data_IF_810592045508
#
_entry.id   IF_810592045508
#
_cell.length_a   1.000
_cell.length_b   1.000
_cell.length_c   1.000
_cell.angle_alpha   90.00
_cell.angle_beta   90.00
_cell.angle_gamma   90.00
#
_symmetry.space_group_name_H-M   'P 1'
#
loop_
_entity.id
_entity.type
_entity.pdbx_description
1 polymer ?
#
# COMPACT_ATOMS: atom_id res chain seq x y z
N UNK A 1 -14.23 -12.59 7.21
CA UNK A 1 -13.66 -11.97 6.50
C UNK A 1 -13.15 -11.94 5.50
N UNK A 2 -13.76 -10.86 4.31
CA UNK A 2 -12.55 -11.10 3.10
C UNK A 2 -11.51 -9.82 3.57
N UNK A 3 -10.34 -9.79 2.30
CA UNK A 3 -9.14 -9.30 2.67
C UNK A 3 -8.54 -8.76 1.09
N UNK A 4 -8.60 -7.68 0.67
CA UNK A 4 -8.27 -6.71 -1.04
C UNK A 4 -6.90 -6.55 -0.20
N UNK A 5 -6.21 -7.28 -0.79
CA UNK A 5 -4.45 -6.71 -1.14
C UNK A 5 -3.86 -6.40 -2.40
N UNK A 6 -3.20 -4.86 -2.07
CA UNK A 6 -2.83 -4.31 -3.35
C UNK A 6 -1.65 -4.18 -3.63
N UNK A 7 -0.66 -4.16 -4.77
CA UNK A 7 0.98 -4.49 -4.74
C UNK A 7 0.98 -3.30 -5.13
N UNK A 8 2.48 -2.91 -5.07
CA UNK A 8 3.21 -1.85 -5.46
C UNK A 8 3.48 -1.68 -6.53
N UNK A 9 3.78 -0.38 -7.07
CA UNK A 9 3.78 -0.06 -8.71
C UNK A 9 4.88 -0.63 -9.47
N UNK A 10 4.97 -1.46 -10.57
CA UNK A 10 5.68 -2.07 -11.16
C UNK A 10 5.87 -3.42 -10.89
N UNK A 11 5.64 -3.81 -9.94
CA UNK A 11 5.15 -4.79 -9.01
C UNK A 11 4.37 -6.37 -9.58
N UNK A 12 4.03 -6.72 -8.81
CA UNK A 12 2.65 -8.28 -9.11
C UNK A 12 2.40 -8.63 -7.71
N UNK A 13 1.19 -9.69 -8.07
CA UNK A 13 0.60 -10.26 -6.52
C UNK A 13 2.09 -10.45 -5.98
N UNK A 14 3.01 -11.13 -6.41
CA UNK A 14 4.09 -11.96 -5.37
C UNK A 14 4.55 -11.05 -4.32
N UNK A 15 4.60 -9.67 -4.42
CA UNK A 15 4.88 -9.05 -3.12
C UNK A 15 3.86 -8.83 -1.93
N UNK A 16 2.27 -9.53 -2.44
CA UNK A 16 1.29 -9.75 -1.30
C UNK A 16 0.89 -10.93 -0.92
N UNK A 17 1.67 -12.21 -1.41
CA UNK A 17 1.52 -13.64 -1.23
C UNK A 17 1.80 -14.00 0.06
N UNK A 18 3.05 -13.50 0.34
CA UNK A 18 3.27 -14.21 1.90
C UNK A 18 2.55 -13.54 3.08
N UNK A 19 1.51 -12.56 2.98
CA UNK A 19 0.26 -12.09 3.48
C UNK A 19 -1.21 -12.57 3.51
N UNK A 20 -0.90 -13.11 1.49
CA UNK A 20 -1.85 -13.73 1.86
C UNK A 20 -2.40 -15.08 2.10
N UNK A 21 -0.96 -15.89 2.25
CA UNK A 21 -0.60 -16.84 2.48
C UNK A 21 -0.91 -17.06 4.46
N UNK A 22 -0.78 -16.07 4.79
CA UNK A 22 -0.52 -16.08 6.76
C UNK A 22 -2.16 -15.40 6.93
N UNK A 23 -2.71 -14.67 6.37
CA UNK A 23 -4.51 -14.64 6.58
C UNK A 23 -4.66 -15.43 6.02
N UNK A 24 -4.80 -16.40 4.74
CA UNK A 24 -5.74 -17.59 4.78
C UNK A 24 -5.29 -18.67 5.86
N UNK A 25 -4.19 -18.71 6.44
CA UNK A 25 -4.06 -19.33 7.26
C UNK A 25 -4.79 -19.44 8.80
N UNK A 26 -4.93 -17.88 8.63
CA UNK A 26 -5.93 -17.50 9.98
C UNK A 26 -7.39 -17.71 9.94
N UNK A 27 -7.78 -18.31 8.80
CA UNK A 27 -9.32 -18.67 8.07
C UNK A 27 -9.67 -17.02 7.92
N UNK A 28 -9.13 -16.25 7.30
CA UNK A 28 -9.66 -15.23 5.93
C UNK A 28 -9.31 -15.50 4.69
N UNK A 29 -10.44 -15.02 4.11
CA UNK A 29 -10.44 -14.82 2.12
C UNK A 29 -9.36 -13.95 1.86
N UNK A 30 -7.96 -14.05 1.23
CA UNK A 30 -7.27 -12.91 1.17
C UNK A 30 -7.26 -12.85 -0.56
N UNK A 31 -7.75 -11.74 -1.29
CA UNK A 31 -7.35 -11.76 -2.65
C UNK A 31 -6.85 -10.52 -3.06
N UNK A 32 -5.58 -11.04 -3.71
CA UNK A 32 -4.60 -10.11 -4.16
C UNK A 32 -4.53 -10.20 -5.58
N UNK A 33 -5.09 -9.52 -6.45
CA UNK A 33 -5.18 -9.32 -8.05
C UNK A 33 -4.08 -8.27 -8.37
N UNK A 34 -3.75 -9.00 -9.80
CA UNK A 34 -2.90 -8.39 -10.17
C UNK A 34 -3.39 -6.68 -10.79
N UNK A 35 -2.65 -5.28 -10.69
CA UNK A 35 -2.99 -4.44 -10.99
C UNK A 35 -3.10 -4.44 -12.49
N UNK A 36 -3.88 -3.69 -13.71
CA UNK A 36 -4.11 -3.19 -14.57
C UNK A 36 -2.63 -3.00 -14.94
N UNK A 37 -2.03 -3.96 -16.32
CA UNK A 37 -0.47 -3.70 -16.80
C UNK A 37 0.59 -4.18 -16.53
N UNK A 38 0.23 -4.69 -14.97
CA UNK A 38 0.99 -5.56 -14.13
C UNK A 38 1.38 -6.72 -13.91
N UNK A 39 2.64 -7.11 -13.75
CA UNK A 39 2.55 -8.90 -14.13
C UNK A 39 2.28 -9.67 -15.02
N UNK A 40 2.52 -8.55 -16.31
CA UNK A 40 2.23 -9.00 -17.70
C UNK A 40 3.23 -8.35 -18.18
N UNK A 41 3.08 -8.01 -20.04
CA UNK A 41 4.06 -7.16 -20.51
C UNK A 41 4.80 -6.23 -20.24
N UNK A 42 5.71 -5.67 -20.55
CA UNK A 42 5.94 -4.27 -21.05
C UNK A 42 5.62 -3.25 -21.36
N UNK A 43 4.92 -3.37 -22.10
CA UNK A 43 4.11 -2.67 -23.09
C UNK A 43 2.82 -2.55 -22.28
N UNK A 44 2.13 -3.44 -21.58
CA UNK A 44 1.24 -3.66 -21.00
C UNK A 44 1.10 -2.42 -20.13
N UNK A 45 2.20 -2.65 -19.10
CA UNK A 45 2.21 -2.10 -18.06
C UNK A 45 2.93 -0.10 -18.59
N UNK A 46 3.64 -0.23 -19.56
CA UNK A 46 3.85 1.26 -19.56
C UNK A 46 2.42 2.03 -20.74
N UNK A 47 1.63 0.77 -21.13
CA UNK A 47 0.34 1.75 -21.45
C UNK A 47 -0.90 1.93 -20.01
N UNK A 48 -0.81 0.99 -19.45
CA UNK A 48 -1.55 1.32 -18.56
C UNK A 48 -1.21 2.87 -17.49
N UNK A 49 -2.16 3.54 -16.31
CA UNK A 49 -2.24 4.85 -15.89
C UNK A 49 -2.38 4.57 -14.51
N UNK A 50 -2.61 5.57 -13.63
CA UNK A 50 -2.84 5.61 -12.48
C UNK A 50 -4.39 5.95 -12.24
N UNK A 51 -5.05 6.22 -13.51
CA UNK A 51 -5.82 6.13 -12.86
C UNK A 51 -6.71 5.00 -13.40
N UNK A 52 -6.29 4.23 -14.10
CA UNK A 52 -7.01 2.74 -14.50
C UNK A 52 -6.60 1.74 -13.09
N UNK A 53 -5.77 2.12 -12.15
CA UNK A 53 -5.51 1.63 -11.32
C UNK A 53 -6.05 1.81 -9.68
N UNK A 54 -6.77 2.79 -9.93
CA UNK A 54 -7.70 3.90 -8.73
C UNK A 54 -8.76 2.93 -9.22
N UNK A 55 -9.15 3.21 -10.66
CA UNK A 55 -10.58 3.02 -10.79
C UNK A 55 -10.44 1.15 -10.75
N UNK A 56 -9.63 0.34 -11.07
CA UNK A 56 -9.93 -1.04 -10.88
C UNK A 56 -9.90 -0.99 -9.24
N UNK A 57 -9.04 -0.82 -8.14
CA UNK A 57 -9.36 -0.88 -7.06
C UNK A 57 -10.30 -0.40 -6.13
N UNK A 58 -11.06 0.38 -6.73
CA UNK A 58 -12.53 0.52 -6.53
C UNK A 58 -13.47 -0.66 -6.61
N UNK A 59 -13.38 -1.14 -8.23
CA UNK A 59 -14.02 -1.81 -8.79
C UNK A 59 -13.96 -3.20 -7.60
N UNK A 60 -12.70 -3.54 -7.25
CA UNK A 60 -12.70 -4.90 -6.77
C UNK A 60 -12.94 -4.12 -5.13
N UNK A 61 -12.87 -3.61 -4.57
CA UNK A 61 -13.18 -3.41 -3.23
C UNK A 61 -14.88 -3.19 -3.25
N UNK A 62 -15.57 -2.41 -3.96
CA UNK A 62 -17.10 -2.55 -4.01
C UNK A 62 -17.36 -4.12 -3.86
N UNK A 63 -16.75 -4.92 -5.14
CA UNK A 63 -17.13 -6.40 -5.54
C UNK A 63 -16.97 -6.69 -4.16
N UNK A 64 -15.71 -7.10 -3.55
CA UNK A 64 -15.84 -7.86 -2.40
C UNK A 64 -16.88 -7.08 -0.99
N UNK A 65 -16.88 -6.09 -1.23
CA UNK A 65 -17.50 -5.47 0.06
C UNK A 65 -19.65 -5.89 0.06
N UNK A 66 -19.27 -5.96 -0.86
CA UNK A 66 -21.37 -6.49 -1.60
C UNK A 66 -21.30 -8.33 -0.52
N UNK A 67 -20.41 -9.05 -0.34
CA UNK A 67 -20.33 -10.22 0.24
C UNK A 67 -20.45 -9.99 1.90
N UNK A 68 -19.67 -8.71 3.15
CA UNK A 68 -19.55 -8.20 3.62
C UNK A 68 -18.28 -7.63 4.11
N UNK A 69 -17.92 -7.50 5.35
CA UNK A 69 -16.85 -6.55 5.75
C UNK A 69 -15.30 -6.91 5.31
N UNK A 70 -14.87 -5.82 5.18
CA UNK A 70 -13.53 -5.92 3.76
C UNK A 70 -12.03 -5.43 4.79
N UNK A 71 -11.39 -6.22 4.95
CA UNK A 71 -9.84 -5.51 5.73
C UNK A 71 -9.14 -5.00 4.19
N UNK A 72 -8.92 -4.20 4.21
CA UNK A 72 -8.14 -2.95 2.98
C UNK A 72 -6.82 -3.43 3.26
N UNK A 73 -5.78 -4.11 2.60
CA UNK A 73 -4.17 -3.95 2.84
C UNK A 73 -3.84 -3.16 1.62
N UNK A 74 -2.67 -2.50 1.58
CA UNK A 74 -1.96 -2.06 0.49
C UNK A 74 -0.51 -1.55 1.12
N UNK A 75 -0.06 -2.01 -0.20
CA UNK A 75 1.70 -1.86 -0.53
C UNK A 75 2.56 -1.06 -0.99
N UNK A 76 2.97 -0.08 -1.07
CA UNK A 76 3.29 1.11 -1.63
C UNK A 76 2.60 1.70 -2.45
N UNK A 77 2.20 1.95 -3.87
CA UNK A 77 1.16 2.37 -4.30
C UNK A 77 -0.21 1.96 -4.18
N UNK A 78 0.24 0.65 -3.75
CA UNK A 78 -1.32 -0.36 -3.30
C UNK A 78 -1.71 0.32 -1.83
N UNK A 79 -0.88 0.92 -1.17
CA UNK A 79 -1.14 1.94 0.18
C UNK A 79 -2.16 2.87 -0.28
N UNK A 80 -1.59 3.65 -1.62
CA UNK A 80 -2.39 4.73 -1.61
C UNK A 80 -3.60 4.57 -2.01
N UNK A 81 -3.72 3.63 -3.38
CA UNK A 81 -5.21 2.97 -3.77
C UNK A 81 -5.95 2.59 -2.80
N UNK A 82 -5.50 2.26 -1.70
CA UNK A 82 -6.35 2.11 -0.47
C UNK A 82 -6.63 3.00 0.35
N UNK A 83 -5.63 4.02 0.74
CA UNK A 83 -6.18 5.22 0.87
C UNK A 83 -7.24 6.14 -0.13
N UNK A 84 -7.16 5.85 -1.07
CA UNK A 84 -8.24 6.54 -1.98
C UNK A 84 -9.78 6.03 -2.05
N UNK A 85 -9.66 4.64 -2.23
CA UNK A 85 -10.85 3.69 -1.53
C UNK A 85 -11.16 3.85 -0.03
N UNK A 86 -10.47 4.45 0.86
CA UNK A 86 -10.92 4.41 2.25
C UNK A 86 -11.75 5.85 2.12
N UNK A 87 -11.29 7.05 1.38
CA UNK A 87 -11.64 8.23 1.16
C UNK A 87 -13.17 8.38 0.64
N UNK A 88 -13.49 7.39 -0.06
CA UNK A 88 -14.64 7.37 -1.10
C UNK A 88 -15.37 6.69 -0.12
N UNK A 89 -15.11 5.42 0.35
CA UNK A 89 -16.27 5.14 1.48
C UNK A 89 -16.55 6.00 2.54
N UNK A 90 -15.53 7.16 3.02
CA UNK A 90 -15.75 8.03 4.10
C UNK A 90 -16.71 8.79 3.17
N UNK A 91 -17.17 8.99 2.17
CA UNK A 91 -17.92 9.67 1.33
C UNK A 91 -18.80 9.37 1.19
N UNK A 92 -19.29 8.53 1.05
CA UNK A 92 -20.39 7.54 1.11
C UNK A 92 -20.83 6.89 -0.15
N UNK A 93 -19.37 6.91 -0.89
CA UNK A 93 -19.62 6.12 -1.88
C UNK A 93 -19.21 4.43 -2.28
N UNK A 94 -18.68 4.88 -1.19
CA UNK A 94 -18.44 2.59 -0.70
C UNK A 94 -18.83 2.26 0.68
N UNK A 95 -18.90 1.21 0.97
CA UNK A 95 -18.97 0.76 1.78
C UNK A 95 -17.92 0.71 2.90
N UNK A 96 -18.10 1.16 4.20
CA UNK A 96 -16.57 1.33 5.13
C UNK A 96 -15.88 0.41 5.32
N UNK A 97 -14.46 -0.13 5.07
CA UNK A 97 -13.63 -1.13 5.52
C UNK A 97 -13.23 -1.45 6.69
N UNK A 98 -13.47 -2.62 6.91
CA UNK A 98 -13.47 -2.99 8.03
C UNK A 98 -11.98 -2.49 8.87
N UNK A 99 -11.16 -2.72 8.06
CA UNK A 99 -9.82 -1.89 8.49
C UNK A 99 -8.96 -1.39 7.54
N UNK A 100 -7.76 -0.93 7.75
CA UNK A 100 -6.99 -0.30 6.62
C UNK A 100 -5.17 -1.01 6.94
N UNK A 101 -4.71 -1.65 6.22
CA UNK A 101 -3.74 -1.91 6.81
C UNK A 101 -2.67 -1.34 5.85
N UNK A 102 -1.85 -0.19 5.66
CA UNK A 102 -0.58 0.31 5.10
C UNK A 102 0.69 -0.04 5.47
N UNK A 103 0.73 -0.88 3.79
CA UNK A 103 2.60 -1.36 4.04
C UNK A 103 3.54 0.04 3.27
N UNK A 104 4.36 0.44 3.77
CA UNK A 104 5.42 1.16 3.35
C UNK A 104 4.84 2.28 2.33
N UNK A 105 4.05 2.58 2.76
CA UNK A 105 2.61 3.48 2.12
C UNK A 105 3.25 5.01 1.73
N UNK A 106 3.99 5.70 0.57
CA UNK A 106 4.25 6.77 0.29
C UNK A 106 3.09 7.83 0.26
N UNK A 107 2.92 8.84 0.69
CA UNK A 107 2.92 10.43 0.77
C UNK A 107 3.01 11.61 0.18
N UNK A 108 4.64 11.44 0.17
CA UNK A 108 5.93 12.33 -0.10
C UNK A 108 6.87 11.35 -0.58
N UNK A 109 7.38 12.21 -1.72
CA UNK A 109 8.17 11.05 -2.47
C UNK A 109 9.50 11.81 -2.60
N UNK A 110 9.19 13.32 -2.48
CA UNK A 110 10.61 14.28 -1.96
C UNK A 110 10.98 14.80 -0.30
N UNK A 111 10.24 13.87 0.27
CA UNK A 111 10.33 14.36 1.78
C UNK A 111 11.34 13.76 2.64
N UNK A 112 12.78 13.79 3.04
CA UNK A 112 13.06 13.02 4.21
C UNK A 112 12.97 13.28 5.29
N UNK A 113 13.76 12.84 6.31
CA UNK A 113 13.35 12.97 7.65
C UNK A 113 14.93 13.11 8.12
N UNK A 114 15.45 14.15 8.73
CA UNK A 114 14.44 14.99 9.23
C UNK A 114 13.78 15.53 7.89
N UNK A 115 12.74 16.34 8.64
CA UNK A 115 11.55 16.60 7.48
C UNK A 115 11.46 17.90 7.04
N UNK A 116 12.42 18.73 6.92
CA UNK A 116 13.53 19.86 6.52
C UNK A 116 14.41 19.28 4.95
N UNK A 117 14.82 18.26 5.10
CA UNK A 117 15.55 17.53 4.01
C UNK A 117 14.61 16.86 2.43
N UNK A 118 14.63 17.62 1.80
CA UNK A 118 14.26 17.96 0.51
C UNK A 118 14.63 17.45 -0.48
N UNK A 119 14.06 16.17 -1.86
CA UNK A 119 14.78 15.39 -2.72
C UNK A 119 13.91 16.85 -3.87
N UNK A 120 15.13 17.76 -4.13
CA UNK A 120 14.45 18.95 -5.64
C UNK A 120 14.10 18.16 -6.82
N UNK A 121 14.62 16.97 -7.27
CA UNK A 121 14.95 16.21 -7.92
C UNK A 121 13.40 15.84 -8.78
N UNK A 122 12.36 15.71 -7.41
CA UNK A 122 11.26 15.44 -7.39
C UNK A 122 10.19 16.69 -8.38
N UNK A 123 10.67 17.85 -7.84
CA UNK A 123 10.26 18.69 -8.23
C UNK A 123 10.01 19.29 -10.16
N UNK A 124 11.35 18.82 -10.55
CA UNK A 124 11.57 18.56 -12.25
C UNK A 124 10.53 17.27 -12.62
N UNK A 125 10.29 16.29 -12.01
CA UNK A 125 9.68 14.69 -11.63
C UNK A 125 8.62 15.06 -13.47
N UNK A 126 7.42 15.90 -13.26
CA UNK A 126 6.62 16.71 -14.22
C UNK A 126 7.55 16.75 -15.76
N UNK A 127 8.39 17.81 -15.59
CA UNK A 127 8.97 17.80 -16.93
C UNK A 127 9.67 16.53 -17.51
N UNK A 128 10.65 15.98 -16.42
CA UNK A 128 11.14 14.77 -16.81
C UNK A 128 10.23 13.69 -17.80
N UNK A 129 8.99 13.30 -17.29
CA UNK A 129 8.23 12.40 -17.17
C UNK A 129 7.80 12.67 -18.44
N UNK A 130 7.70 13.71 -19.20
CA UNK A 130 7.16 14.47 -20.76
C UNK A 130 8.46 14.00 -21.47
N UNK A 131 9.97 14.46 -21.02
CA UNK A 131 11.00 14.59 -22.14
C UNK A 131 11.32 13.14 -21.88
N UNK A 132 11.25 12.21 -21.12
CA UNK A 132 11.35 11.03 -20.78
C UNK A 132 10.97 10.02 -19.78
N UNK A 133 9.41 9.82 -20.24
CA UNK A 133 8.91 8.82 -19.67
C UNK A 133 9.00 7.49 -19.35
N UNK A 134 9.90 6.94 -19.46
CA UNK A 134 10.41 5.72 -19.58
C UNK A 134 12.33 5.92 -19.45
N UNK A 135 12.93 4.81 -18.51
CA UNK A 135 14.46 5.17 -17.53
C UNK A 135 14.33 3.57 -17.79
N UNK A 136 15.74 3.26 -18.35
CA UNK A 136 16.21 2.08 -18.25
C UNK A 136 16.77 1.60 -17.10
N UNK A 137 16.55 0.71 -16.06
CA UNK A 137 17.38 0.73 -15.15
C UNK A 137 18.46 -0.45 -15.18
N UNK A 138 19.42 -0.60 -14.41
CA UNK A 138 20.39 -1.93 -13.98
C UNK A 138 19.17 -2.76 -13.29
N UNK A 139 19.11 -4.04 -13.61
CA UNK A 139 19.02 -5.09 -12.34
C UNK A 139 19.32 -5.16 -11.31
N UNK A 140 18.38 -5.51 -10.22
CA UNK A 140 18.31 -5.06 -8.95
C UNK A 140 19.34 -6.26 -8.56
N UNK A 141 20.89 -5.66 -7.55
CA UNK A 141 21.69 -6.55 -7.45
C UNK A 141 21.30 -7.63 -6.63
N UNK A 142 22.17 -8.64 -6.59
CA UNK A 142 21.89 -10.23 -6.47
C UNK A 142 21.05 -10.32 -4.92
N UNK A 143 22.04 -9.63 -4.08
CA UNK A 143 22.27 -9.52 -2.40
C UNK A 143 20.96 -9.21 -1.97
N UNK A 144 20.34 -8.10 -2.62
CA UNK A 144 19.23 -7.24 -2.86
C UNK A 144 18.25 -8.47 -3.15
N UNK A 145 17.87 -9.59 -4.57
CA UNK A 145 17.04 -10.47 -4.54
C UNK A 145 17.26 -11.50 -3.77
N UNK A 146 18.47 -11.77 -3.13
CA UNK A 146 18.37 -12.62 -2.37
C UNK A 146 17.36 -12.71 -0.78
N UNK A 147 17.97 -11.42 -0.64
CA UNK A 147 17.25 -10.70 0.92
C UNK A 147 15.70 -10.31 0.98
N UNK A 148 15.45 -9.57 -0.44
CA UNK A 148 14.39 -9.28 -0.57
C UNK A 148 13.36 -9.45 -2.10
N UNK A 149 13.07 -10.79 -2.27
CA UNK A 149 12.34 -11.12 -3.29
C UNK A 149 11.23 -10.25 -3.77
N UNK A 150 11.76 -10.44 -5.13
CA UNK A 150 10.55 -9.10 -6.12
C UNK A 150 10.42 -9.62 -7.50
N UNK A 151 8.82 -9.75 -7.60
CA UNK A 151 9.15 -10.07 -9.27
C UNK A 151 8.32 -8.67 -9.82
N UNK A 152 8.54 -8.27 -10.99
CA UNK A 152 7.88 -7.39 -12.01
C UNK A 152 8.69 -6.66 -13.11
N UNK A 153 8.49 -5.40 -12.98
CA UNK A 153 9.18 -4.99 -14.45
C UNK A 153 10.55 -4.54 -13.59
N UNK A 154 11.26 -4.70 -13.26
CA UNK A 154 12.81 -4.96 -12.84
C UNK A 154 13.62 -4.03 -13.52
N UNK A 155 13.57 -3.87 -14.91
CA UNK A 155 14.67 -3.17 -16.11
C UNK A 155 14.17 -1.41 -16.47
N UNK A 156 13.02 -1.10 -15.93
CA UNK A 156 12.48 -0.01 -16.43
C UNK A 156 11.76 0.57 -15.24
N UNK A 157 11.76 1.78 -15.01
CA UNK A 157 11.41 2.80 -14.30
C UNK A 157 10.61 3.83 -14.94
N UNK A 158 8.96 3.38 -15.02
CA UNK A 158 8.49 4.84 -15.75
C UNK A 158 7.75 5.90 -15.18
N UNK A 159 9.00 6.97 -15.52
CA UNK A 159 8.49 8.30 -14.76
C UNK A 159 6.88 9.09 -14.57
N UNK A 160 6.46 8.88 -16.07
CA UNK A 160 4.81 9.13 -16.51
C UNK A 160 4.18 8.41 -14.75
N UNK A 161 4.66 7.52 -14.67
CA UNK A 161 3.75 6.76 -13.30
C UNK A 161 3.61 7.68 -12.59
N UNK A 162 5.24 8.01 -12.00
CA UNK A 162 5.66 8.39 -10.74
C UNK A 162 4.88 9.97 -10.98
N UNK A 163 5.02 10.53 -12.13
CA UNK A 163 4.16 11.72 -11.92
C UNK A 163 2.55 11.85 -11.98
N UNK A 164 2.20 10.94 -12.55
CA UNK A 164 0.42 10.83 -12.15
C UNK A 164 0.35 10.36 -10.72
N UNK A 165 1.23 9.53 -10.38
CA UNK A 165 0.87 9.44 -8.77
C UNK A 165 1.10 10.34 -7.70
N UNK A 166 2.39 11.14 -8.02
CA UNK A 166 2.93 12.37 -7.34
C UNK A 166 1.60 13.45 -7.31
N UNK A 167 1.33 13.57 -8.77
CA UNK A 167 0.03 14.50 -8.78
C UNK A 167 -0.97 14.26 -8.18
N UNK A 168 -2.03 12.93 -7.71
CA UNK A 168 -2.79 12.40 -6.85
C UNK A 168 -2.50 12.74 -5.27
N UNK A 169 -1.05 12.46 -5.18
CA UNK A 169 -0.64 12.72 -3.53
C UNK A 169 -1.41 13.98 -2.07
N UNK A 170 -1.55 14.95 -3.33
CA UNK A 170 -2.09 15.99 -2.52
C UNK A 170 -3.75 16.24 -2.28
N UNK A 171 -4.23 15.39 -3.05
CA UNK A 171 -5.63 15.07 -2.71
C UNK A 171 -5.60 13.68 -2.03
N UNK A 172 -5.08 12.91 -2.06
CA UNK A 172 -4.73 12.11 -0.89
C UNK A 172 -4.48 12.35 0.94
N UNK A 173 -3.66 13.23 0.76
CA UNK A 173 -3.09 13.95 1.82
C UNK A 173 -4.31 14.91 2.82
N UNK A 174 -5.13 15.28 1.61
CA UNK A 174 -5.97 16.28 2.40
C UNK A 174 -7.32 15.29 2.91
N UNK A 175 -7.59 14.40 2.26
CA UNK A 175 -8.58 13.30 2.65
C UNK A 175 -8.08 12.30 3.55
N UNK A 176 -6.87 12.40 4.32
CA UNK A 176 -6.94 11.24 5.50
C UNK A 176 -7.87 11.35 7.00
N UNK A 177 -8.33 12.91 6.84
CA UNK A 177 -8.66 13.58 7.99
C UNK A 177 -10.57 12.45 8.29
N UNK A 178 -10.81 12.49 6.66
CA UNK A 178 -12.16 11.40 6.65
C UNK A 178 -11.99 10.30 6.99
N UNK A 179 -11.20 9.38 6.39
CA UNK A 179 -10.65 7.97 6.99
C UNK A 179 -11.12 7.79 8.89
N UNK A 180 -12.15 7.18 8.98
CA UNK A 180 -12.65 6.50 10.26
C UNK A 180 -12.33 5.17 10.56
N UNK A 181 -11.93 4.20 9.40
CA UNK A 181 -11.60 2.92 10.01
C UNK A 181 -10.33 2.71 10.79
N UNK A 182 -10.08 1.66 11.56
CA UNK A 182 -8.75 1.03 12.37
C UNK A 182 -7.99 0.74 10.92
N UNK A 183 -6.62 1.51 11.47
CA UNK A 183 -5.60 1.88 10.82
C UNK A 183 -4.34 0.89 11.53
N UNK A 184 -3.54 -0.01 10.90
CA UNK A 184 -2.37 -0.16 11.04
C UNK A 184 -1.25 0.21 9.73
N UNK A 185 -0.42 0.30 10.56
CA UNK A 185 1.00 0.95 9.84
C UNK A 185 2.26 -0.19 9.59
N UNK A 186 2.55 -0.65 9.33
CA UNK A 186 3.91 -1.33 8.38
C UNK A 186 4.84 -0.74 8.24
N UNK A 187 6.21 0.20 8.54
CA UNK A 187 7.10 0.59 7.92
C UNK A 187 8.49 0.17 8.57
N UNK A 188 9.56 0.18 7.14
CA UNK A 188 10.71 -0.54 7.84
C UNK A 188 11.70 0.98 8.20
N UNK A 189 12.55 0.78 8.97
CA UNK A 189 13.22 1.95 9.25
C UNK A 189 14.41 2.07 8.51
N UNK A 190 14.78 1.60 7.92
CA UNK A 190 15.80 1.52 6.95
C UNK A 190 15.40 2.05 5.08
N UNK A 191 14.21 2.49 4.89
CA UNK A 191 13.31 2.26 3.85
C UNK A 191 13.68 3.86 3.24
N UNK A 192 14.26 3.49 1.74
CA UNK A 192 14.85 4.36 0.90
C UNK A 192 14.06 4.89 0.22
N UNK A 193 13.14 3.85 -0.47
CA UNK A 193 11.97 4.31 -1.21
C UNK A 193 11.00 5.31 -0.61
N UNK A 194 10.78 4.44 0.66
CA UNK A 194 9.49 5.44 0.87
C UNK A 194 9.92 5.44 2.25
N UNK A 195 10.39 6.96 2.56
CA UNK A 195 11.32 6.58 4.26
C UNK A 195 10.23 7.02 5.10
N UNK A 196 10.61 6.39 6.33
CA UNK A 196 9.57 6.20 7.76
C UNK A 196 8.90 7.60 8.29
N UNK A 197 9.06 8.77 7.53
CA UNK A 197 8.22 10.36 7.44
C UNK A 197 7.05 9.90 7.10
N UNK A 198 6.94 8.91 5.75
CA UNK A 198 5.26 8.82 5.69
C UNK A 198 4.17 8.08 6.34
N UNK A 199 5.11 7.42 7.27
CA UNK A 199 4.34 6.62 8.14
C UNK A 199 4.06 7.88 9.52
N UNK A 200 4.86 8.07 9.88
CA UNK A 200 4.47 9.02 10.72
C UNK A 200 3.26 10.15 10.34
N UNK A 201 3.52 10.70 9.44
CA UNK A 201 2.67 11.49 8.67
C UNK A 201 1.66 10.98 8.95
N UNK A 202 1.22 9.90 8.20
CA UNK A 202 -0.06 8.84 7.97
C UNK A 202 -0.95 9.24 9.66
N UNK A 203 0.09 8.46 10.31
CA UNK A 203 -0.22 8.00 11.52
C UNK A 203 -0.72 9.28 12.26
N UNK A 204 -0.12 10.74 12.44
CA UNK A 204 -0.62 11.86 12.83
C UNK A 204 -1.81 12.63 12.27
N UNK A 205 -2.23 11.81 10.81
CA UNK A 205 -3.57 13.22 9.84
C UNK A 205 -3.90 12.24 9.66
N UNK A 206 -4.35 10.92 9.64
CA UNK A 206 -5.55 9.91 9.57
C UNK A 206 -6.29 10.07 10.51
N UNK A 207 -7.69 10.25 9.94
CA UNK A 207 -8.44 10.36 11.05
C UNK A 207 -9.23 9.34 11.68
N UNK A 208 -8.32 8.06 11.60
CA UNK A 208 -8.58 6.73 12.37
C UNK A 208 -8.89 7.09 13.92
N UNK A 209 -10.24 5.89 13.97
CA UNK A 209 -10.18 5.90 15.23
C UNK A 209 -9.43 4.62 16.39
N UNK A 210 -8.21 4.19 16.00
CA UNK A 210 -7.44 2.67 16.58
C UNK A 210 -6.57 3.18 15.44
N UNK A 211 -4.90 3.71 15.98
CA UNK A 211 -3.98 3.12 14.96
C UNK A 211 -2.88 2.80 15.52
N UNK A 212 -2.13 1.72 14.42
CA UNK A 212 -0.89 1.01 15.49
C UNK A 212 0.21 1.56 14.49
N UNK A 213 1.48 1.71 14.79
CA UNK A 213 2.27 1.80 14.14
C UNK A 213 3.38 0.91 14.93
N UNK A 214 3.40 0.55 13.63
CA UNK A 214 5.16 -0.47 13.69
C UNK A 214 5.93 -0.35 12.94
N UNK A 215 7.57 0.04 13.19
CA UNK A 215 8.49 0.40 12.72
C UNK A 215 9.66 -0.48 12.72
N UNK A 216 9.56 -1.38 11.90
CA UNK A 216 10.32 -2.63 11.92
C UNK A 216 12.03 -2.27 11.99
N UNK A 217 12.97 -2.76 12.17
CA UNK A 217 13.90 -2.73 11.99
C UNK A 217 14.59 -4.45 11.34
N UNK A 218 15.36 -3.74 10.27
CA UNK A 218 16.19 -5.09 9.47
C UNK A 218 17.61 -4.55 9.24
N UNK A 219 18.72 -5.79 9.48
CA UNK A 219 19.93 -5.17 9.60
C UNK A 219 20.55 -5.61 8.21
N UNK A 220 19.93 -6.21 7.52
CA UNK A 220 20.35 -5.66 6.01
C UNK A 220 20.21 -4.34 5.18
N UNK A 221 21.16 -4.11 4.45
CA UNK A 221 21.09 -2.56 3.76
C UNK A 221 20.29 -2.87 2.44
N UNK A 222 19.63 -3.97 2.22
CA UNK A 222 19.31 -4.32 1.01
C UNK A 222 17.62 -4.86 1.40
N UNK A 223 16.49 -4.47 0.03
CA UNK A 223 15.67 -4.89 0.24
C UNK A 223 14.69 -4.00 1.16
N UNK A 224 14.80 -2.75 1.42
CA UNK A 224 14.70 -2.26 2.98
C UNK A 224 13.12 -1.68 2.40
N UNK A 225 12.61 -1.64 1.48
CA UNK A 225 11.06 -1.21 0.77
C UNK A 225 10.07 -2.34 1.04
N UNK A 226 10.57 -3.58 1.05
CA UNK A 226 9.71 -4.59 0.95
C UNK A 226 9.11 -5.43 1.96
N UNK A 227 8.75 -4.99 3.47
CA UNK A 227 8.31 -5.87 4.33
C UNK A 227 7.65 -7.16 4.12
N UNK A 228 7.02 -7.45 3.48
CA UNK A 228 6.26 -8.55 3.15
C UNK A 228 7.48 -9.97 2.34
N UNK A 229 8.16 -9.37 1.81
CA UNK A 229 8.70 -10.52 1.16
C UNK A 229 10.74 -10.64 1.77
N UNK A 230 11.11 -9.54 2.47
CA UNK A 230 12.55 -8.93 3.23
C UNK A 230 12.62 -10.47 4.48
N UNK A 231 13.17 -10.99 4.13
CA UNK A 231 13.76 -12.48 5.12
C UNK A 231 14.08 -12.17 6.20
N UNK A 232 13.94 -11.22 6.90
CA UNK A 232 14.17 -10.42 8.44
C UNK A 232 12.99 -10.05 8.71
N UNK A 233 11.80 -9.52 8.10
CA UNK A 233 10.84 -8.97 8.60
C UNK A 233 9.16 -9.46 8.05
N UNK A 234 9.54 -10.49 6.96
CA UNK A 234 7.99 -11.07 6.54
C UNK A 234 7.84 -11.76 7.40
N UNK A 235 7.77 -12.35 8.10
CA UNK A 235 7.05 -13.17 8.91
C UNK A 235 6.73 -12.42 10.37
N UNK A 236 7.51 -11.42 10.73
CA UNK A 236 6.76 -10.29 11.78
C UNK A 236 5.79 -9.49 11.12
N UNK A 237 6.14 -8.86 10.03
CA UNK A 237 4.79 -8.07 9.22
C UNK A 237 3.60 -8.89 8.96
N UNK A 238 3.60 -10.25 8.49
CA UNK A 238 2.64 -11.04 8.49
C UNK A 238 1.38 -11.44 10.17
N UNK A 239 2.42 -11.17 10.99
CA UNK A 239 1.77 -11.53 12.65
C UNK A 239 1.44 -10.29 12.74
N UNK A 240 1.98 -9.29 12.78
CA UNK A 240 1.30 -7.52 12.91
C UNK A 240 -0.45 -7.84 12.08
N UNK A 241 -0.24 -8.09 10.89
CA UNK A 241 -1.21 -8.07 10.09
C UNK A 241 -2.38 -9.49 10.18
N UNK A 242 -1.82 -10.34 10.50
CA UNK A 242 -2.94 -11.23 10.90
C UNK A 242 -3.93 -10.87 12.83
N UNK A 243 -2.82 -10.26 13.41
CA UNK A 243 -3.15 -9.85 14.58
C UNK A 243 -4.01 -8.30 14.79
N UNK A 244 -4.15 -7.88 13.47
CA UNK A 244 -5.04 -6.45 13.39
C UNK A 244 -6.02 -6.89 12.70
N UNK A 245 -5.65 -7.71 11.85
CA UNK A 245 -7.28 -8.62 10.93
C UNK A 245 -8.40 -9.35 11.57
N UNK A 246 -7.25 -9.93 13.16
CA UNK A 246 -8.40 -10.50 14.22
C UNK A 246 -9.00 -9.53 14.90
N UNK A 247 -8.33 -8.49 15.61
CA UNK A 247 -8.73 -7.46 16.00
C UNK A 247 -10.11 -6.49 15.30
N UNK A 248 -9.79 -6.44 14.36
CA UNK A 248 -11.09 -5.54 13.31
C UNK A 248 -12.23 -6.53 13.02
N UNK A 249 -11.54 -8.20 13.09
CA UNK A 249 -12.97 -9.14 13.13
C UNK A 249 -13.85 -9.21 13.70
N UNK A 250 -13.20 -8.98 15.27
CA UNK A 250 -13.74 -9.06 16.44
C UNK A 250 -14.48 -8.06 16.71
N UNK A 251 -14.16 -6.43 16.18
CA UNK A 251 -14.76 -5.67 16.11
C UNK A 251 -16.41 -5.32 15.68
N UNK A 252 -16.01 -6.50 14.11
CA UNK A 252 -17.18 -6.06 13.40
C UNK A 252 -18.04 -7.05 13.67
N UNK A 253 -17.74 -8.18 14.53
CA UNK A 253 -18.80 -9.30 15.48
C UNK A 253 -19.90 -8.59 16.26
N UNK A 254 -19.05 -7.52 16.95
CA UNK A 254 -19.29 -7.61 18.27
C UNK A 254 -20.83 -6.42 18.33
N UNK A 255 -20.39 -5.65 16.77
CA UNK A 255 -21.43 -4.04 16.14
C UNK A 255 -22.55 -5.00 16.02
N UNK A 256 -22.56 -5.94 15.56
CA UNK A 256 -23.93 -6.70 14.58
C UNK A 256 -24.45 -7.63 15.96
N UNK A 257 -23.82 -7.98 17.08
CA UNK A 257 -25.49 -8.17 18.30
C UNK A 257 -24.94 -7.43 19.03
N UNK A 258 -24.91 -6.26 18.99
CA UNK A 258 -25.72 -5.34 19.71
C UNK A 258 -26.67 -5.13 19.86
N UNK A 259 -27.34 -5.16 20.68
CA UNK A 259 -28.90 -4.62 19.99
C UNK A 259 -29.31 -2.93 20.11
N UNK A 260 -29.93 -2.88 18.19
CA UNK A 260 -30.47 -1.61 18.20
C UNK A 260 -31.37 -0.82 19.26
N UNK A 261 -30.61 0.33 20.04
CA UNK A 261 -31.35 0.84 21.00
C UNK A 261 -32.34 1.70 20.04
N UNK A 262 -33.45 1.65 20.01
CA UNK A 262 -34.50 1.99 19.18
C UNK A 262 -35.10 3.20 20.38
#
# INVERSE_FOLDING_TARGET
MRCLLLHGIGGSPFEMMPLAEALTAAGFEAHAPALPGHGGTEEAYLASAFAQWRDFAHAEYARLSGGGPVLLAGYSLGGILALDVAQAAARGDLPPPAGLLALATPLFFHKYFPFFAVDWRFFALPLWARLQPVLRVPERDPASRAVAPWQGHERICCLRHFAEVERALPAIRRGLPLIRAPLCIVQLRGDTSCRPYNAFYLERHCGSLSTHLHLLRVRSQHGGHLPMTHQESRQRAAELAVAFAREVAGATKACKFAPRRL
#
